data_IF_648532697984
#
_entry.id   IF_648532697984
#
_cell.length_a   1.000
_cell.length_b   1.000
_cell.length_c   1.000
_cell.angle_alpha   90.00
_cell.angle_beta   90.00
_cell.angle_gamma   90.00
#
_symmetry.space_group_name_H-M   'P 1'
#
loop_
_entity.id
_entity.type
_entity.pdbx_description
1 polymer ?
#
# COMPACT_ATOMS: atom_id res chain seq x y z
N UNK A 1 -7.36 -0.18 -24.55
CA UNK A 1 -5.91 0.73 -25.04
C UNK A 1 -5.00 0.24 -25.38
N UNK A 2 -4.09 0.33 -26.41
CA UNK A 2 -2.99 -0.52 -26.88
C UNK A 2 -1.88 0.16 -26.20
N UNK A 3 -1.25 -0.70 -25.56
CA UNK A 3 -0.16 -0.95 -24.78
C UNK A 3 1.07 -0.70 -25.61
N UNK A 4 2.00 0.28 -25.62
CA UNK A 4 3.22 0.60 -25.65
C UNK A 4 4.34 -0.56 -25.24
N UNK A 5 4.94 -1.08 -25.72
CA UNK A 5 6.05 -2.23 -24.58
C UNK A 5 6.93 -1.38 -23.73
N UNK A 6 7.00 0.27 -23.96
CA UNK A 6 8.13 0.78 -22.99
C UNK A 6 7.72 1.71 -22.11
N UNK A 7 6.04 1.84 -21.84
CA UNK A 7 5.51 2.78 -21.00
C UNK A 7 5.12 2.01 -19.84
N UNK A 8 5.63 2.67 -18.46
CA UNK A 8 5.25 1.91 -17.25
C UNK A 8 3.57 2.11 -17.39
N UNK A 9 2.84 1.56 -16.83
CA UNK A 9 1.32 1.42 -16.49
C UNK A 9 1.40 1.16 -15.28
N UNK A 10 0.46 2.38 -14.35
CA UNK A 10 0.17 2.61 -13.02
C UNK A 10 -1.89 2.31 -13.47
N UNK A 11 -1.63 1.06 -12.46
CA UNK A 11 -3.19 0.36 -12.50
C UNK A 11 -3.75 1.35 -11.08
N UNK A 12 -4.72 2.37 -10.83
CA UNK A 12 -5.78 2.66 -9.92
C UNK A 12 -7.04 2.15 -9.45
N UNK A 13 -6.92 1.73 -7.71
CA UNK A 13 -8.02 0.82 -7.49
C UNK A 13 -8.97 1.78 -6.53
N UNK A 14 -10.13 2.55 -7.10
CA UNK A 14 -10.87 3.60 -5.96
C UNK A 14 -11.86 2.42 -5.13
N UNK A 15 -12.65 3.56 -4.23
CA UNK A 15 -13.29 2.98 -3.60
C UNK A 15 -12.98 1.97 -2.61
N UNK A 16 -11.93 2.18 -2.29
CA UNK A 16 -11.38 1.07 -1.35
C UNK A 16 -10.67 1.54 0.32
N UNK A 17 -11.84 2.41 0.28
CA UNK A 17 -11.94 3.41 1.68
C UNK A 17 -11.86 2.82 2.85
N UNK A 18 -13.17 1.56 2.73
CA UNK A 18 -13.97 0.85 3.65
C UNK A 18 -12.63 -0.82 3.83
N UNK A 19 -13.05 -0.42 5.20
CA UNK A 19 -13.02 -2.31 5.77
C UNK A 19 -11.36 -3.49 4.87
N UNK A 20 -11.09 -2.87 3.61
CA UNK A 20 -9.78 -3.41 2.67
C UNK A 20 -8.41 -3.57 3.84
N UNK A 21 -8.10 -2.77 4.25
CA UNK A 21 -7.08 -3.25 5.07
C UNK A 21 -7.20 -4.16 6.50
N UNK A 22 -8.46 -3.86 6.97
CA UNK A 22 -8.52 -4.14 8.14
C UNK A 22 -8.84 -6.01 7.81
N UNK A 23 -9.62 -5.79 6.53
CA UNK A 23 -10.16 -7.36 6.60
C UNK A 23 -8.49 -8.18 5.85
N UNK A 24 -7.94 -7.79 4.96
CA UNK A 24 -6.64 -7.88 5.13
C UNK A 24 -5.79 -8.47 5.66
N UNK A 25 -5.86 -8.34 7.04
CA UNK A 25 -5.02 -8.66 7.83
C UNK A 25 -3.83 -7.51 8.10
N UNK A 26 -3.89 -6.27 8.02
CA UNK A 26 -2.72 -5.37 8.19
C UNK A 26 -2.10 -5.12 8.66
N UNK A 27 -0.70 -5.71 8.62
CA UNK A 27 0.48 -5.92 9.74
C UNK A 27 0.65 -7.49 9.74
N UNK A 28 -0.07 -8.29 9.39
CA UNK A 28 -0.39 -9.62 9.88
C UNK A 28 0.37 -10.58 8.75
N UNK A 29 -0.05 -11.20 8.70
CA UNK A 29 0.75 -12.52 7.19
C UNK A 29 -0.18 -12.90 6.06
N UNK A 30 0.39 -12.86 5.01
CA UNK A 30 -0.35 -12.18 3.59
C UNK A 30 -0.48 -13.61 2.94
N UNK A 31 -1.31 -14.03 2.21
CA UNK A 31 -1.25 -15.14 1.03
C UNK A 31 -0.12 -15.02 0.39
N UNK A 32 0.78 -16.07 0.22
CA UNK A 32 2.34 -16.03 -0.65
C UNK A 32 3.04 -14.85 0.30
N UNK A 33 3.03 -14.19 1.17
CA UNK A 33 4.06 -13.53 2.06
C UNK A 33 4.39 -12.44 1.53
N UNK A 34 3.42 -12.04 0.16
CA UNK A 34 3.72 -10.38 -0.01
C UNK A 34 3.23 -9.42 0.85
N UNK A 35 4.74 -8.58 0.92
CA UNK A 35 4.53 -6.91 1.74
C UNK A 35 3.24 -6.60 1.47
N UNK A 36 2.28 -5.95 3.20
CA UNK A 36 1.49 -5.12 2.91
C UNK A 36 2.08 -3.68 2.55
N UNK A 37 1.67 -2.99 1.24
CA UNK A 37 2.36 -1.96 0.66
C UNK A 37 2.31 -0.65 1.88
N UNK A 38 3.04 0.52 1.34
CA UNK A 38 3.18 1.78 1.97
C UNK A 38 1.55 2.42 1.65
N UNK A 39 1.90 2.91 2.68
CA UNK A 39 0.27 4.11 3.16
C UNK A 39 0.79 5.42 2.74
N UNK A 40 0.53 5.94 1.99
CA UNK A 40 0.79 7.71 2.03
C UNK A 40 -0.48 8.28 2.06
N UNK A 41 -0.46 9.27 2.85
CA UNK A 41 -1.63 10.09 3.10
C UNK A 41 -1.14 11.40 1.93
N UNK A 42 -1.82 11.90 1.03
CA UNK A 42 -2.09 12.68 0.59
C UNK A 42 -2.52 13.98 0.91
N UNK A 43 -2.34 14.92 1.64
CA UNK A 43 -2.97 16.34 1.99
C UNK A 43 -3.24 17.26 1.04
N UNK A 44 -4.14 18.56 0.93
CA UNK A 44 -3.99 19.74 -0.02
C UNK A 44 -3.99 20.95 1.37
N UNK A 45 -3.10 21.73 1.28
CA UNK A 45 -3.72 23.12 2.01
C UNK A 45 -4.26 24.26 1.47
N UNK A 46 -4.74 24.88 2.37
CA UNK A 46 -5.65 26.45 2.03
C UNK A 46 -4.99 26.85 0.68
N UNK A 47 -4.14 26.95 0.35
CA UNK A 47 -3.16 27.37 -0.39
C UNK A 47 -3.20 26.15 -2.42
N UNK A 48 -3.93 25.27 -1.70
CA UNK A 48 -3.73 24.30 -2.89
C UNK A 48 -2.43 23.29 -3.34
N UNK A 49 -1.09 23.80 -1.95
CA UNK A 49 -0.50 22.64 -2.58
C UNK A 49 -0.80 21.19 -1.71
N UNK A 50 -0.19 20.18 -2.03
CA UNK A 50 0.29 18.98 -1.90
C UNK A 50 0.90 18.70 -1.05
N UNK A 51 0.86 18.03 -0.19
CA UNK A 51 1.93 17.59 1.13
C UNK A 51 1.73 16.26 0.96
N UNK A 52 2.84 15.33 1.38
CA UNK A 52 2.36 14.01 1.47
C UNK A 52 3.09 13.42 2.61
N UNK A 53 2.58 12.86 3.80
CA UNK A 53 3.01 12.31 4.50
C UNK A 53 2.64 10.65 4.33
N UNK A 54 4.01 9.85 5.13
CA UNK A 54 4.02 8.21 5.01
C UNK A 54 3.28 7.80 6.44
N UNK A 55 2.05 7.39 6.24
CA UNK A 55 1.29 7.10 7.17
C UNK A 55 1.55 5.07 7.90
N UNK A 56 2.45 4.67 6.92
CA UNK A 56 3.09 3.42 7.39
C UNK A 56 3.96 2.87 6.00
N UNK A 57 4.78 2.60 6.63
CA UNK A 57 5.90 2.04 5.67
C UNK A 57 5.49 0.19 5.36
N UNK A 58 6.14 0.15 4.17
CA UNK A 58 5.73 -1.69 3.71
C UNK A 58 6.38 -2.31 4.46
N UNK A 59 5.56 -3.65 4.56
CA UNK A 59 5.83 -4.41 5.54
C UNK A 59 7.64 -5.06 5.50
N UNK A 60 8.31 -5.62 6.07
CA UNK A 60 9.44 -6.35 6.23
C UNK A 60 8.89 -7.97 5.98
N UNK A 61 9.69 -8.49 5.13
CA UNK A 61 9.95 -10.07 5.07
C UNK A 61 10.12 -10.28 6.76
N UNK A 62 11.50 -9.87 7.50
CA UNK A 62 11.09 -10.14 9.01
C UNK A 62 10.44 -9.94 9.91
N UNK A 63 9.49 -9.46 9.61
CA UNK A 63 8.17 -9.12 10.76
C UNK A 63 7.15 -10.05 10.31
N UNK A 64 6.92 -10.80 9.09
CA UNK A 64 6.28 -11.45 8.79
C UNK A 64 6.91 -12.95 9.50
N UNK A 65 8.10 -13.10 9.26
CA UNK A 65 8.77 -14.78 9.98
C UNK A 65 8.73 -14.41 11.23
N UNK A 66 8.87 -13.25 11.81
CA UNK A 66 8.90 -13.00 13.49
C UNK A 66 7.07 -13.91 13.92
N UNK A 67 6.05 -13.30 12.47
CA UNK A 67 4.99 -14.07 13.43
C UNK A 67 4.76 -15.37 13.19
N UNK A 68 5.21 -16.14 12.58
CA UNK A 68 5.67 -17.18 12.35
C UNK A 68 6.60 -18.13 12.99
N UNK A 69 6.93 -17.30 13.90
CA UNK A 69 7.87 -17.98 14.50
C UNK A 69 9.34 -18.33 14.56
N UNK A 70 10.11 -17.43 12.69
CA UNK A 70 11.35 -18.02 12.96
C UNK A 70 12.11 -16.18 13.29
#
# INVERSE_FOLDING_TARGET
>A
PKMKDVDELFVGFFNMGAYQGALSGYGGIKHCLIPAPKIVVIDRDENGEYTTKLFAKEQSYKSMLKILGY
#
